data_IF_570115457424
#
_entry.id   IF_570115457424
#
_cell.length_a   1.000
_cell.length_b   1.000
_cell.length_c   1.000
_cell.angle_alpha   90.00
_cell.angle_beta   90.00
_cell.angle_gamma   90.00
#
_symmetry.space_group_name_H-M   'P 1'
#
loop_
_entity.id
_entity.type
_entity.pdbx_description
1 polymer ?
#
# COMPACT_ATOMS: atom_id res chain seq x y z
N UNK A 1 8.44 54.19 -13.20
CA UNK A 1 7.29 55.44 -14.07
C UNK A 1 6.29 54.70 -12.97
N UNK A 2 5.56 55.25 -12.29
CA UNK A 2 4.54 56.01 -11.52
C UNK A 2 3.07 55.62 -12.66
N UNK A 3 2.52 55.45 -12.10
CA UNK A 3 1.68 56.05 -11.29
C UNK A 3 0.13 55.05 -11.29
N UNK A 4 -0.53 55.05 -9.91
CA UNK A 4 -0.91 55.99 -8.73
C UNK A 4 -3.17 55.95 -8.94
N UNK A 5 -3.70 55.43 -8.43
CA UNK A 5 -4.79 56.04 -7.89
C UNK A 5 -5.94 55.72 -8.44
N UNK A 6 -6.75 55.45 -7.52
CA UNK A 6 -8.42 55.87 -7.53
C UNK A 6 -9.11 55.21 -6.52
N UNK A 7 -9.42 55.52 -5.18
CA UNK A 7 -10.61 54.99 -4.22
C UNK A 7 -11.56 55.87 -4.89
N UNK A 8 -12.95 55.07 -4.56
CA UNK A 8 -14.24 55.52 -4.11
C UNK A 8 -15.11 55.01 -3.31
N UNK A 9 -15.13 55.65 -2.11
CA UNK A 9 -16.11 54.96 -0.91
C UNK A 9 -17.80 55.65 -1.85
N UNK A 10 -18.58 54.49 -1.60
CA UNK A 10 -20.20 55.31 -1.22
C UNK A 10 -20.99 54.23 -0.40
N UNK A 11 -21.04 55.11 1.04
CA UNK A 11 -22.03 54.65 1.88
C UNK A 11 -23.18 54.83 1.38
N UNK A 12 -24.51 53.48 1.62
CA UNK A 12 -25.85 54.08 1.48
C UNK A 12 -26.39 53.50 2.47
N UNK A 13 -26.97 54.33 3.58
CA UNK A 13 -27.83 53.49 4.68
C UNK A 13 -29.29 53.54 3.86
N UNK A 14 -29.97 52.59 4.28
CA UNK A 14 -31.57 52.87 4.41
C UNK A 14 -31.90 51.78 5.03
N UNK A 15 -32.65 52.36 6.49
CA UNK A 15 -33.45 52.10 7.62
C UNK A 15 -34.60 51.28 6.96
N UNK A 16 -34.71 50.39 7.57
CA UNK A 16 -36.29 49.61 6.92
C UNK A 16 -36.86 48.52 8.32
N UNK A 17 -38.27 49.13 9.19
CA UNK A 17 -38.93 48.88 10.11
C UNK A 17 -39.16 47.34 10.19
N UNK A 18 -39.43 47.12 11.58
CA UNK A 18 -39.16 45.70 12.18
C UNK A 18 -40.50 45.07 11.80
N UNK A 19 -40.64 44.39 11.59
CA UNK A 19 -41.90 43.08 12.33
C UNK A 19 -41.66 41.83 12.90
N UNK A 20 -42.01 42.12 13.79
CA UNK A 20 -41.64 40.81 14.80
C UNK A 20 -42.89 39.85 14.55
N UNK A 21 -42.68 38.79 14.17
CA UNK A 21 -43.44 37.54 14.09
C UNK A 21 -42.37 36.69 15.05
N UNK A 22 -43.28 36.14 16.08
CA UNK A 22 -43.24 35.29 17.49
C UNK A 22 -43.58 34.27 16.80
N UNK A 23 -42.50 33.70 16.28
CA UNK A 23 -42.55 31.72 16.06
C UNK A 23 -42.72 30.97 17.18
N UNK A 24 -43.10 30.10 17.73
CA UNK A 24 -43.10 29.16 19.00
C UNK A 24 -41.98 28.64 18.52
N UNK A 25 -41.31 27.94 19.21
CA UNK A 25 -39.98 26.60 18.74
C UNK A 25 -40.97 25.61 18.89
N UNK A 26 -41.68 24.79 17.75
CA UNK A 26 -42.13 23.42 18.09
C UNK A 26 -40.74 22.80 18.83
N UNK A 27 -40.42 22.22 19.83
CA UNK A 27 -39.74 21.32 20.04
C UNK A 27 -39.98 19.91 19.39
N UNK A 28 -39.21 19.77 18.60
CA UNK A 28 -38.48 18.31 17.57
C UNK A 28 -38.20 17.42 18.76
N UNK A 29 -38.87 16.53 19.10
CA UNK A 29 -38.21 14.95 20.07
C UNK A 29 -37.22 14.82 18.97
N UNK A 30 -35.94 14.94 19.59
CA UNK A 30 -34.24 14.80 19.25
C UNK A 30 -34.41 12.90 19.19
N UNK A 31 -35.24 12.11 18.26
CA UNK A 31 -34.57 10.45 18.88
C UNK A 31 -33.11 10.26 18.68
N UNK A 32 -33.01 9.68 19.90
CA UNK A 32 -32.20 9.36 20.73
C UNK A 32 -30.95 8.57 19.56
N UNK A 33 -29.72 8.94 18.87
CA UNK A 33 -28.90 8.20 17.75
C UNK A 33 -28.45 6.96 18.30
N UNK A 34 -29.11 5.77 17.37
CA UNK A 34 -28.53 4.54 17.81
C UNK A 34 -27.29 4.67 18.24
N UNK A 35 -26.28 3.72 18.87
CA UNK A 35 -25.14 3.43 19.17
C UNK A 35 -24.46 2.78 17.52
N UNK A 36 -23.77 3.27 16.86
CA UNK A 36 -23.21 2.73 15.75
C UNK A 36 -22.71 1.00 16.45
N UNK A 37 -23.05 0.12 15.54
CA UNK A 37 -22.92 -1.23 15.19
C UNK A 37 -21.61 -1.67 15.61
N UNK A 38 -20.91 -1.88 16.29
CA UNK A 38 -19.45 -1.77 16.71
C UNK A 38 -19.12 -3.02 15.13
N UNK A 39 -18.78 -3.06 14.47
CA UNK A 39 -17.90 -3.39 13.67
C UNK A 39 -16.60 -4.72 14.45
N UNK A 40 -17.05 -5.99 14.24
CA UNK A 40 -16.54 -6.88 15.28
C UNK A 40 -14.55 -6.69 14.64
N UNK A 41 -13.75 -6.68 15.84
CA UNK A 41 -12.32 -5.89 15.42
C UNK A 41 -12.11 -8.08 15.10
N UNK A 42 -11.89 -7.99 14.02
CA UNK A 42 -10.93 -9.63 13.54
C UNK A 42 -10.06 -9.98 15.04
N UNK A 43 -10.52 -11.17 15.29
CA UNK A 43 -9.39 -11.98 16.64
C UNK A 43 -7.77 -11.67 15.68
N UNK A 44 -7.12 -11.78 16.39
CA UNK A 44 -5.86 -11.76 15.84
C UNK A 44 -4.93 -13.50 15.80
N UNK A 45 -4.79 -13.37 14.79
CA UNK A 45 -4.03 -14.49 13.80
C UNK A 45 -2.94 -14.75 15.20
N UNK A 46 -3.24 -16.68 14.99
CA UNK A 46 -2.16 -17.23 15.67
C UNK A 46 -0.61 -17.04 15.04
N UNK A 47 0.62 -17.48 15.37
CA UNK A 47 1.10 -17.33 14.82
C UNK A 47 1.65 -18.46 13.75
N UNK A 48 0.97 -19.76 13.63
CA UNK A 48 0.93 -20.87 12.57
C UNK A 48 -0.18 -20.06 11.46
N UNK A 49 -1.52 -19.70 11.37
CA UNK A 49 -2.14 -19.05 10.88
C UNK A 49 -1.24 -17.82 10.11
N UNK A 50 -0.77 -16.93 11.32
CA UNK A 50 0.28 -16.11 10.35
C UNK A 50 0.90 -16.66 9.41
N UNK A 51 2.06 -17.65 9.62
CA UNK A 51 2.86 -17.88 8.54
C UNK A 51 2.49 -18.61 7.39
N UNK A 52 1.53 -19.19 7.73
CA UNK A 52 0.41 -19.84 6.52
C UNK A 52 -0.33 -18.84 5.60
N UNK A 53 -0.34 -17.55 5.96
CA UNK A 53 -1.10 -16.37 5.30
C UNK A 53 -0.21 -15.84 4.86
N UNK A 54 1.50 -15.82 5.29
CA UNK A 54 2.35 -15.21 4.34
C UNK A 54 2.62 -16.02 3.46
N UNK A 55 3.00 -17.40 4.36
CA UNK A 55 3.30 -18.28 2.89
C UNK A 55 2.55 -18.02 1.91
N UNK A 56 1.30 -18.09 1.95
CA UNK A 56 0.20 -18.39 0.66
C UNK A 56 0.53 -17.05 -0.18
N UNK A 57 0.34 -15.60 0.45
CA UNK A 57 0.86 -14.73 -0.23
C UNK A 57 1.80 -14.51 -1.09
N UNK A 58 3.31 -15.14 -0.56
CA UNK A 58 4.42 -14.98 -1.31
C UNK A 58 3.81 -16.46 -2.15
N UNK A 59 3.65 -16.95 -2.36
CA UNK A 59 3.04 -18.21 -3.67
C UNK A 59 2.39 -17.47 -4.23
N UNK A 60 1.38 -16.58 -4.20
CA UNK A 60 0.45 -15.91 -4.93
C UNK A 60 1.09 -14.91 -5.98
N UNK A 61 2.27 -13.99 -4.64
CA UNK A 61 2.62 -12.80 -5.35
C UNK A 61 3.68 -13.55 -6.89
N UNK A 62 4.54 -14.21 -6.35
CA UNK A 62 5.20 -14.50 -7.25
C UNK A 62 4.68 -15.74 -8.09
N UNK A 63 3.48 -16.15 -8.27
CA UNK A 63 3.06 -16.79 -9.56
C UNK A 63 2.92 -15.89 -10.20
N UNK A 64 2.36 -14.46 -9.88
CA UNK A 64 2.45 -13.15 -11.00
C UNK A 64 3.57 -12.99 -11.26
N UNK A 65 4.73 -13.12 -10.60
CA UNK A 65 5.58 -12.49 -10.87
C UNK A 65 6.46 -13.77 -12.08
N UNK A 66 5.96 -15.10 -11.82
CA UNK A 66 6.74 -16.07 -12.89
C UNK A 66 5.61 -15.93 -13.56
N UNK A 67 4.54 -15.42 -14.46
CA UNK A 67 3.59 -14.94 -15.34
C UNK A 67 4.17 -13.78 -15.41
N UNK A 68 5.02 -12.87 -15.55
CA UNK A 68 5.22 -11.89 -15.72
C UNK A 68 4.07 -10.15 -15.97
N UNK A 69 3.07 -10.84 -15.24
CA UNK A 69 2.12 -10.41 -14.93
C UNK A 69 1.93 -8.84 -14.18
N UNK A 70 2.64 -7.95 -14.55
CA UNK A 70 3.40 -6.61 -13.73
C UNK A 70 1.67 -6.14 -13.04
N UNK A 71 0.81 -6.08 -13.38
CA UNK A 71 -0.23 -5.82 -12.89
C UNK A 71 -0.73 -6.42 -11.40
N UNK A 72 -0.83 -7.58 -11.98
CA UNK A 72 -1.06 -8.46 -10.69
C UNK A 72 0.05 -8.59 -9.58
N UNK A 73 1.11 -8.57 -10.25
CA UNK A 73 2.04 -8.36 -9.09
C UNK A 73 1.94 -7.54 -8.65
N UNK A 74 2.23 -6.07 -9.28
CA UNK A 74 1.85 -4.79 -8.33
C UNK A 74 0.49 -4.55 -7.24
N UNK A 75 -0.33 -5.53 -7.57
CA UNK A 75 -1.39 -5.24 -6.30
C UNK A 75 -1.62 -5.88 -4.93
N UNK A 76 -0.33 -6.49 -4.81
CA UNK A 76 0.23 -6.80 -3.63
C UNK A 76 0.73 -5.99 -2.84
N UNK A 77 1.24 -4.19 -3.80
CA UNK A 77 2.31 -3.38 -3.02
C UNK A 77 0.73 -2.38 -2.78
N UNK A 78 1.32 -1.42 -1.19
CA UNK A 78 0.67 -0.82 -0.92
C UNK A 78 1.09 0.80 -1.97
N UNK A 79 0.12 1.68 -2.21
CA UNK A 79 0.42 2.76 -2.93
C UNK A 79 1.60 3.97 -2.47
N UNK A 80 2.45 3.53 -1.42
CA UNK A 80 2.74 4.32 -0.33
C UNK A 80 4.06 3.31 -0.26
N UNK A 81 4.44 1.91 -1.13
CA UNK A 81 5.93 1.31 -0.62
C UNK A 81 6.63 2.10 -0.73
N UNK A 82 7.83 1.23 -0.65
CA UNK A 82 9.02 1.67 -0.32
C UNK A 82 9.95 0.57 -0.48
N UNK A 83 10.27 0.45 -1.75
CA UNK A 83 11.60 -0.96 -1.67
C UNK A 83 13.10 0.14 -2.15
N UNK A 84 13.82 -1.18 -1.36
CA UNK A 84 14.85 -0.48 -1.15
C UNK A 84 16.14 -1.88 -1.93
N UNK A 85 16.50 -1.61 -2.63
CA UNK A 85 17.24 -2.41 -3.88
C UNK A 85 18.70 -2.45 -2.94
N UNK A 86 19.81 -3.44 -3.02
CA UNK A 86 21.35 -3.21 -2.48
C UNK A 86 22.31 -2.47 -4.18
N UNK A 87 21.17 -2.85 -5.31
CA UNK A 87 22.06 -2.66 -6.18
C UNK A 87 21.46 -1.16 -6.67
N UNK A 88 20.12 -1.52 -7.02
CA UNK A 88 19.17 -0.40 -7.80
C UNK A 88 18.69 1.13 -6.64
N UNK A 89 19.22 0.93 -5.67
CA UNK A 89 18.52 2.22 -4.36
C UNK A 89 16.59 2.06 -4.47
N UNK A 90 16.81 2.98 -3.56
CA UNK A 90 15.06 3.37 -3.83
C UNK A 90 14.27 3.54 -4.30
N UNK A 91 13.08 3.57 -4.36
CA UNK A 91 12.46 2.76 -5.53
C UNK A 91 10.57 2.84 -5.10
N UNK A 92 9.51 4.03 -5.59
CA UNK A 92 8.21 4.18 -4.98
C UNK A 92 7.55 3.14 -5.56
N UNK A 93 6.10 2.62 -5.51
CA UNK A 93 5.21 2.11 -6.10
C UNK A 93 5.54 2.38 -7.41
N UNK A 94 5.60 3.22 -8.38
CA UNK A 94 5.41 3.51 -10.05
C UNK A 94 6.77 3.36 -10.65
N UNK A 95 7.71 3.43 -9.60
CA UNK A 95 9.54 3.46 -10.27
C UNK A 95 9.44 1.62 -10.19
N UNK A 96 9.16 0.98 -8.96
CA UNK A 96 9.15 -0.31 -9.06
C UNK A 96 8.41 -0.92 -9.53
N UNK A 97 6.99 -0.47 -10.31
CA UNK A 97 6.00 -1.07 -11.48
C UNK A 97 7.07 -0.69 -12.70
N UNK A 98 7.62 0.08 -13.30
CA UNK A 98 8.20 -0.03 -14.05
C UNK A 98 9.59 -0.28 -14.17
N UNK A 99 10.59 -0.84 -13.41
CA UNK A 99 11.29 -1.51 -13.03
C UNK A 99 11.08 -3.12 -13.45
N UNK A 100 9.93 -3.35 -12.82
CA UNK A 100 9.21 -4.93 -13.20
C UNK A 100 9.05 -5.32 -14.64
N UNK A 101 8.35 -4.09 -15.14
CA UNK A 101 7.93 -4.21 -16.81
C UNK A 101 9.59 -4.18 -17.22
N UNK A 102 10.28 -3.01 -17.24
CA UNK A 102 11.70 -3.11 -17.95
C UNK A 102 12.42 -4.88 -17.60
N UNK A 103 12.30 -5.66 -16.45
CA UNK A 103 13.02 -6.29 -15.80
C UNK A 103 12.01 -7.63 -16.91
N UNK A 104 11.20 -7.82 -16.88
CA UNK A 104 10.28 -9.02 -17.64
C UNK A 104 10.64 -8.86 -19.27
N UNK A 105 10.74 -7.43 -19.65
CA UNK A 105 10.79 -7.45 -21.04
C UNK A 105 12.07 -7.89 -21.36
N UNK A 106 13.06 -7.03 -20.72
CA UNK A 106 14.90 -8.03 -20.84
C UNK A 106 15.34 -9.30 -20.60
N UNK A 107 14.48 -9.88 -19.45
CA UNK A 107 15.19 -11.07 -18.99
C UNK A 107 13.50 -12.29 -19.58
N UNK A 108 12.46 -12.36 -20.73
CA UNK A 108 11.67 -12.60 -20.89
C UNK A 108 11.29 -14.44 -20.07
N UNK A 109 12.37 -15.09 -19.47
CA UNK A 109 12.34 -16.27 -19.13
C UNK A 109 13.04 -16.59 -17.37
N UNK A 110 12.91 -14.56 -16.81
CA UNK A 110 13.42 -14.67 -15.78
C UNK A 110 11.89 -15.58 -14.57
N UNK A 111 12.73 -16.44 -14.23
CA UNK A 111 11.62 -17.14 -12.32
C UNK A 111 11.85 -16.71 -11.50
N UNK A 112 11.20 -16.73 -10.53
CA UNK A 112 11.92 -16.91 -8.78
C UNK A 112 11.05 -18.16 -7.94
N UNK A 113 11.79 -18.25 -7.64
CA UNK A 113 11.93 -19.63 -6.31
C UNK A 113 12.09 -19.29 -5.11
N UNK A 114 11.02 -19.61 -3.92
CA UNK A 114 11.54 -19.63 -2.74
C UNK A 114 12.34 -20.72 -2.02
N UNK A 115 13.32 -20.36 -1.51
CA UNK A 115 14.48 -21.17 -0.83
C UNK A 115 13.97 -21.78 0.10
N UNK A 116 13.88 -23.25 -0.02
CA UNK A 116 13.13 -24.67 1.20
C UNK A 116 13.51 -23.80 2.48
N UNK A 117 12.98 -23.80 3.63
CA UNK A 117 13.06 -23.59 4.78
C UNK A 117 13.46 -21.91 4.95
N UNK A 118 13.88 -21.22 4.50
CA UNK A 118 14.15 -20.29 4.35
C UNK A 118 13.28 -18.94 5.06
N UNK A 119 12.09 -19.31 4.77
CA UNK A 119 10.75 -18.52 5.16
C UNK A 119 10.69 -17.97 6.72
N UNK A 120 10.82 -17.09 7.29
CA UNK A 120 10.80 -16.77 8.63
C UNK A 120 9.31 -15.84 8.89
N UNK A 121 8.54 -15.39 9.50
CA UNK A 121 7.12 -14.60 9.90
C UNK A 121 7.28 -14.31 11.05
N UNK A 122 7.28 -12.97 11.05
CA UNK A 122 7.04 -12.47 12.68
C UNK A 122 5.64 -11.45 12.72
N UNK A 123 5.38 -11.40 13.91
CA UNK A 123 3.93 -10.48 13.35
C UNK A 123 4.44 -9.19 14.04
N UNK A 124 4.03 -8.33 13.59
CA UNK A 124 3.96 -6.66 13.88
C UNK A 124 2.75 -6.41 14.30
N UNK A 125 2.58 -6.24 15.72
CA UNK A 125 1.55 -5.54 16.32
C UNK A 125 0.77 -4.64 16.18
N UNK A 126 -0.57 -4.81 15.86
CA UNK A 126 -1.60 -3.87 15.06
C UNK A 126 -1.23 -3.14 13.69
N UNK A 127 -0.01 -4.19 13.05
CA UNK A 127 0.17 -3.69 11.59
C UNK A 127 0.20 -4.83 10.77
N UNK A 128 0.47 -5.98 10.75
CA UNK A 128 0.55 -6.87 10.19
C UNK A 128 1.78 -7.47 10.27
N UNK A 129 2.94 -8.30 9.45
CA UNK A 129 3.58 -9.22 9.45
C UNK A 129 5.29 -8.83 8.92
N UNK A 130 6.22 -9.08 9.51
CA UNK A 130 7.33 -9.29 8.58
C UNK A 130 7.72 -10.72 8.23
N UNK A 131 7.98 -10.45 7.08
CA UNK A 131 8.40 -11.61 6.16
C UNK A 131 9.64 -11.82 5.76
N UNK A 132 10.91 -12.37 6.52
CA UNK A 132 11.93 -12.55 5.71
C UNK A 132 12.33 -14.12 5.12
N UNK A 133 12.93 -13.68 3.62
CA UNK A 133 13.24 -15.00 3.27
C UNK A 133 15.14 -15.25 2.17
N UNK A 134 14.90 -16.14 1.69
CA UNK A 134 15.98 -16.39 0.76
C UNK A 134 15.37 -17.14 -0.91
N UNK A 135 15.31 -16.10 -1.40
CA UNK A 135 14.72 -16.42 -3.07
C UNK A 135 15.92 -16.76 -4.37
N UNK A 136 15.76 -17.45 -5.21
CA UNK A 136 16.21 -17.82 -6.17
C UNK A 136 15.98 -17.11 -7.02
N UNK A 137 16.49 -16.43 -8.06
CA UNK A 137 16.15 -15.86 -9.56
C UNK A 137 16.88 -17.45 -10.41
N UNK A 138 16.58 -17.21 -11.41
CA UNK A 138 17.03 -17.67 -12.57
C UNK A 138 16.34 -17.14 -13.77
N UNK A 139 17.18 -16.75 -14.98
CA UNK A 139 16.93 -16.70 -16.31
C UNK A 139 18.49 -17.60 -17.09
N UNK A 140 18.32 -17.48 -18.38
CA UNK A 140 18.94 -17.96 -19.36
C UNK A 140 19.98 -16.84 -20.11
N UNK A 141 21.56 -17.09 -19.80
CA UNK A 141 22.18 -15.88 -20.21
C UNK A 141 23.12 -17.00 -21.03
N UNK A 142 23.53 -16.45 -22.41
CA UNK A 142 24.58 -16.77 -23.25
C UNK A 142 24.27 -18.32 -23.78
N UNK A 143 22.96 -18.90 -23.32
CA UNK A 143 22.24 -20.24 -23.79
C UNK A 143 22.45 -20.90 -22.73
N UNK A 144 22.41 -20.50 -21.58
CA UNK A 144 22.74 -21.44 -20.10
C UNK A 144 21.91 -20.48 -19.14
N UNK A 145 21.65 -21.58 -18.32
CA UNK A 145 21.02 -21.33 -17.24
C UNK A 145 21.74 -20.76 -15.89
N UNK A 146 21.43 -19.19 -16.05
CA UNK A 146 22.26 -18.42 -14.72
C UNK A 146 21.36 -18.52 -13.65
N UNK A 147 22.12 -18.76 -12.46
CA UNK A 147 20.75 -18.62 -11.03
C UNK A 147 21.40 -17.98 -9.75
N UNK A 148 20.76 -17.11 -9.14
CA UNK A 148 22.05 -16.70 -7.87
C UNK A 148 20.57 -16.26 -7.24
N UNK A 149 21.01 -16.68 -5.70
CA UNK A 149 20.32 -16.31 -4.39
C UNK A 149 20.50 -14.80 -3.97
N UNK A 150 19.00 -14.27 -3.55
CA UNK A 150 19.32 -12.61 -2.99
C UNK A 150 18.49 -13.11 -1.46
N UNK A 151 18.54 -12.25 -0.82
CA UNK A 151 17.77 -12.31 0.59
C UNK A 151 16.78 -11.06 0.17
N UNK A 152 15.56 -11.37 1.10
CA UNK A 152 15.01 -9.96 1.47
C UNK A 152 14.07 -9.73 2.52
N UNK A 153 13.45 -8.68 3.21
CA UNK A 153 12.52 -8.50 4.01
C UNK A 153 11.87 -7.67 4.18
N UNK A 154 10.09 -8.79 3.91
CA UNK A 154 8.99 -7.52 3.27
C UNK A 154 8.54 -7.37 4.51
N UNK A 155 7.54 -6.01 4.62
CA UNK A 155 6.45 -5.37 5.37
C UNK A 155 5.27 -5.59 5.06
N UNK A 156 4.43 -6.23 5.35
CA UNK A 156 3.17 -6.30 5.20
C UNK A 156 2.06 -5.87 5.97
N UNK A 157 1.41 -5.06 5.69
CA UNK A 157 0.46 -4.33 5.98
C UNK A 157 -0.88 -5.16 6.03
N UNK A 158 -1.45 -5.64 7.46
CA UNK A 158 -3.13 -6.08 7.24
C UNK A 158 -4.14 -4.46 7.51
N UNK A 159 -5.21 -4.45 6.40
CA UNK A 159 -5.92 -3.39 6.80
C UNK A 159 -7.08 -4.29 6.35
N UNK A 160 -8.20 -3.87 6.94
CA UNK A 160 -9.64 -3.90 6.67
C UNK A 160 -9.97 -5.45 5.72
N UNK A 161 -9.11 -6.58 6.39
CA UNK A 161 -8.58 -8.07 5.82
C UNK A 161 -8.12 -8.02 4.31
N UNK A 162 -7.26 -6.91 4.39
CA UNK A 162 -6.77 -6.67 2.73
C UNK A 162 -4.91 -7.14 3.74
N UNK A 163 -4.00 -7.60 3.04
CA UNK A 163 -2.70 -7.55 3.04
C UNK A 163 -1.82 -6.58 1.72
N UNK A 164 -1.34 -6.12 2.31
CA UNK A 164 0.05 -5.46 1.00
C UNK A 164 0.88 -5.15 1.90
N UNK A 165 2.19 -4.69 0.85
CA UNK A 165 3.77 -5.10 0.87
C UNK A 165 3.82 -3.05 1.43
N UNK A 166 4.12 -2.83 2.40
CA UNK A 166 4.85 -1.11 2.63
C UNK A 166 6.05 -1.13 2.54
N UNK A 167 7.32 -2.32 2.69
CA UNK A 167 7.94 -2.26 2.54
C UNK A 167 9.22 -3.44 2.23
N UNK A 168 9.88 -3.12 1.63
CA UNK A 168 10.75 -4.01 1.16
C UNK A 168 12.60 -3.83 1.30
N UNK A 169 12.94 -5.02 1.51
CA UNK A 169 14.11 -4.58 1.38
C UNK A 169 15.06 -5.23 0.75
N UNK A 170 15.64 -6.01 -0.46
CA UNK A 170 16.27 -6.91 -1.40
C UNK A 170 17.62 -6.49 -1.40
N UNK A 171 18.67 -7.57 -0.75
CA UNK A 171 19.66 -7.38 -0.87
C UNK A 171 20.44 -8.95 -1.19
N UNK A 172 22.00 -8.97 -0.85
CA UNK A 172 22.90 -9.79 -1.11
C UNK A 172 23.03 -10.24 -2.38
N UNK A 173 22.45 -9.80 -4.07
CA UNK A 173 22.68 -9.57 -4.94
C UNK A 173 24.30 -10.18 -5.82
#
# INVERSE_FOLDING_TARGET
MRSSLGIFLLLLALSGTTAHAQTTPRKAALGSPTPPTAVPVPKPLTKDELYQTVAQLDTEMFAAFNAHDVNKLMAYFADNVEFYHDKGGLTNFTQTKEAFARLFAQSPDITRTLVPGSLEVYPVKNYGAMHIATQRFCHVENGREDCGNSKFVMVWQQQAGTWRITRVVSYDH
#
